data_IF_971756328378
#
_entry.id   IF_971756328378
#
_cell.length_a   1.000
_cell.length_b   1.000
_cell.length_c   1.000
_cell.angle_alpha   90.00
_cell.angle_beta   90.00
_cell.angle_gamma   90.00
#
_symmetry.space_group_name_H-M   'P 1'
#
loop_
_entity.id
_entity.type
_entity.pdbx_description
1 polymer ?
#
# COMPACT_ATOMS: atom_id res chain seq x y z
N UNK A 1 -2.66 -10.29 -5.10
CA UNK A 1 -2.32 -9.20 -5.50
C UNK A 1 -1.49 -8.26 -4.22
N UNK A 2 -0.48 -7.26 -4.74
CA UNK A 2 0.09 -6.54 -3.80
C UNK A 2 0.19 -5.08 -4.16
N UNK A 3 0.50 -4.33 -3.04
CA UNK A 3 0.24 -2.33 -3.42
C UNK A 3 1.10 -2.40 -2.42
N UNK A 4 1.87 -1.25 -2.71
CA UNK A 4 2.44 -0.33 -1.94
C UNK A 4 1.90 0.74 -1.27
N UNK A 5 1.69 0.95 0.08
CA UNK A 5 1.20 2.50 0.67
C UNK A 5 2.14 3.23 -0.23
N UNK A 6 1.07 4.52 -0.49
CA UNK A 6 1.64 5.56 -0.81
C UNK A 6 1.23 6.63 0.13
N UNK A 7 0.27 6.82 0.92
CA UNK A 7 -0.24 7.36 1.86
C UNK A 7 -0.46 6.44 2.88
N UNK A 8 -0.10 7.30 4.07
CA UNK A 8 -0.70 6.69 5.73
C UNK A 8 -2.15 6.69 5.94
N UNK A 9 -2.49 5.33 6.18
CA UNK A 9 -3.76 5.29 6.21
C UNK A 9 -4.34 3.99 7.70
N UNK A 10 -4.99 4.77 8.61
CA UNK A 10 -5.34 3.49 9.52
C UNK A 10 -6.30 2.35 9.05
N UNK A 11 -6.25 1.05 9.11
CA UNK A 11 -6.58 -0.33 8.45
C UNK A 11 -6.73 -1.11 9.19
N UNK A 12 -7.32 -2.34 9.07
CA UNK A 12 -7.41 -2.99 9.83
C UNK A 12 -6.87 -4.22 8.94
N UNK A 13 -5.78 -5.24 9.40
CA UNK A 13 -5.41 -6.38 7.61
C UNK A 13 -6.71 -7.17 8.11
N UNK A 14 -6.26 -8.54 7.20
CA UNK A 14 -7.20 -9.09 6.91
C UNK A 14 -7.08 -10.32 7.80
N UNK A 15 -8.22 -10.60 8.64
CA UNK A 15 -8.10 -11.61 10.14
C UNK A 15 -8.18 -10.67 11.48
N UNK A 16 -7.27 -9.50 11.46
CA UNK A 16 -7.33 -8.71 12.46
C UNK A 16 -8.36 -8.22 12.96
N UNK A 17 -8.41 -7.28 13.76
CA UNK A 17 -9.59 -6.61 14.90
C UNK A 17 -8.92 -5.23 15.00
N UNK A 18 -7.74 -5.09 15.32
CA UNK A 18 -7.03 -4.24 15.38
C UNK A 18 -6.82 -2.98 14.19
N UNK A 19 -7.38 -1.89 14.21
CA UNK A 19 -6.54 -1.04 13.74
C UNK A 19 -5.41 -0.74 13.79
N UNK A 20 -4.72 -1.29 12.86
CA UNK A 20 -2.87 -0.77 12.26
C UNK A 20 -2.56 0.01 11.32
N UNK A 21 -1.94 1.11 11.68
CA UNK A 21 -1.34 2.37 11.37
C UNK A 21 -0.64 1.92 9.80
N UNK A 22 -0.77 2.05 8.94
CA UNK A 22 -0.37 1.97 7.66
C UNK A 22 0.68 2.95 7.11
N UNK A 23 2.19 2.72 6.66
CA UNK A 23 3.05 3.33 6.69
C UNK A 23 3.44 3.83 5.07
N UNK A 24 3.97 5.31 4.59
CA UNK A 24 4.03 5.09 3.16
C UNK A 24 5.26 3.64 3.03
N UNK A 25 4.89 3.14 1.68
CA UNK A 25 6.16 2.23 1.88
C UNK A 25 5.84 0.67 2.32
N UNK A 26 4.71 0.41 3.01
CA UNK A 26 3.63 -0.66 3.75
C UNK A 26 3.92 -1.44 2.51
N UNK A 27 3.32 -2.58 2.37
CA UNK A 27 3.20 -3.91 2.11
C UNK A 27 1.83 -4.39 1.88
N UNK A 28 0.62 -3.61 1.54
CA UNK A 28 -0.54 -4.99 1.51
C UNK A 28 -0.69 -5.89 0.58
N UNK A 29 -1.35 -6.90 1.20
CA UNK A 29 -2.00 -8.32 -0.30
C UNK A 29 -3.63 -8.22 0.58
N UNK A 30 -3.97 -8.97 -0.14
CA UNK A 30 -5.67 -9.55 0.12
C UNK A 30 -6.49 -8.62 -0.12
N UNK A 31 -7.38 -7.91 0.92
CA UNK A 31 -9.03 -7.77 0.36
C UNK A 31 -8.13 -6.18 0.46
N UNK A 32 -7.64 -5.88 1.42
CA UNK A 32 -7.06 -4.55 2.01
C UNK A 32 -6.46 -4.05 0.97
N UNK A 33 -5.81 -4.52 0.02
CA UNK A 33 -4.84 -4.30 -1.13
C UNK A 33 -5.68 -3.72 -2.49
N UNK A 34 -6.61 -4.15 -2.55
CA UNK A 34 -8.45 -3.24 -3.43
C UNK A 34 -8.68 -2.25 -3.31
N UNK A 35 -8.88 -2.67 -1.86
CA UNK A 35 -9.67 -0.98 -1.52
C UNK A 35 -8.38 0.04 -1.52
N UNK A 36 -7.17 -0.43 -0.64
CA UNK A 36 -6.09 0.64 -1.00
C UNK A 36 -5.96 1.31 -2.46
N UNK A 37 -5.96 0.49 -3.43
CA UNK A 37 -6.69 0.90 -4.96
C UNK A 37 -7.14 2.10 -5.30
N UNK A 38 -8.75 1.52 -4.76
CA UNK A 38 -9.89 1.78 -5.24
C UNK A 38 -9.57 3.40 -3.98
N UNK A 39 -9.25 3.82 -3.16
CA UNK A 39 -9.25 4.70 -2.38
C UNK A 39 -8.11 5.80 -2.83
N UNK A 40 -7.36 4.68 -3.55
CA UNK A 40 -5.92 5.58 -3.33
C UNK A 40 -5.33 5.70 -2.57
N UNK A 41 -4.86 4.84 -1.64
CA UNK A 41 -4.38 4.99 -0.66
C UNK A 41 -2.84 4.63 -1.05
N UNK A 42 -2.96 2.93 -1.70
CA UNK A 42 -2.07 2.16 -2.61
C UNK A 42 -1.80 2.29 -3.67
N UNK A 43 -1.01 2.18 -4.50
CA UNK A 43 -0.40 1.16 -5.95
C UNK A 43 -0.01 0.28 -5.92
N UNK A 44 -0.38 -0.33 -7.16
CA UNK A 44 0.07 -1.75 -7.37
C UNK A 44 1.10 -1.77 -7.45
N UNK A 45 1.72 -2.91 -7.06
CA UNK A 45 3.48 -3.43 -7.29
C UNK A 45 3.63 -4.16 -8.63
N UNK A 46 2.83 -3.38 -9.78
CA UNK A 46 3.42 -3.58 -10.65
C UNK A 46 4.71 -2.76 -10.99
N UNK A 47 5.89 -3.60 -11.24
CA UNK A 47 7.78 -3.51 -11.57
C UNK A 47 7.43 -2.35 -12.03
N UNK A 48 7.65 -1.25 -11.30
CA UNK A 48 7.82 0.28 -11.85
C UNK A 48 9.32 0.38 -13.12
N UNK A 49 9.10 -0.10 -14.10
CA UNK A 49 10.17 0.71 -14.78
C UNK A 49 10.34 2.27 -14.38
N UNK A 50 10.10 3.08 -13.54
CA UNK A 50 10.71 4.30 -12.38
C UNK A 50 10.30 4.29 -11.24
N UNK A 51 11.10 3.91 -10.07
CA UNK A 51 11.62 5.01 -9.45
C UNK A 51 13.17 5.19 -9.72
N UNK A 52 13.54 6.10 -10.50
CA UNK A 52 13.88 7.45 -10.00
C UNK A 52 15.32 7.26 -9.44
N UNK A 53 16.01 7.70 -10.13
CA UNK A 53 17.30 8.47 -9.59
C UNK A 53 17.34 9.17 -8.16
N UNK A 54 17.87 8.87 -7.16
CA UNK A 54 18.28 10.02 -6.24
C UNK A 54 19.79 10.27 -7.14
N UNK A 55 19.71 11.77 -7.32
CA UNK A 55 20.94 12.22 -8.00
C UNK A 55 21.66 12.78 -6.62
N UNK A 56 22.73 13.01 -6.43
CA UNK A 56 23.59 14.00 -6.75
C UNK A 56 25.09 13.55 -7.16
#
# INVERSE_FOLDING_TARGET
>A
MKVIVTKPFPGVRDGETKVTQFAVGDELTGELASVALAEKWAIEEKKPRSQAKKGK
#
